data_IF_336600528339
#
_entry.id   IF_336600528339
#
_cell.length_a   1.000
_cell.length_b   1.000
_cell.length_c   1.000
_cell.angle_alpha   90.00
_cell.angle_beta   90.00
_cell.angle_gamma   90.00
#
_symmetry.space_group_name_H-M   'P 1'
#
loop_
_entity.id
_entity.type
_entity.pdbx_description
1 polymer ?
#
# COMPACT_ATOMS: atom_id res chain seq x y z
N UNK A 1 -1.43 -14.69 7.91
CA UNK A 1 -1.53 -12.82 7.62
C UNK A 1 -0.82 -12.41 6.61
N UNK A 2 -0.90 -11.98 5.06
CA UNK A 2 0.28 -11.35 4.56
C UNK A 2 0.36 -10.12 4.87
N UNK A 3 1.64 -9.48 4.59
CA UNK A 3 1.74 -8.03 4.83
C UNK A 3 2.20 -7.21 3.70
N UNK A 4 2.50 -5.93 3.70
CA UNK A 4 3.20 -5.40 2.29
C UNK A 4 4.27 -4.68 3.04
N UNK A 5 5.95 -4.90 2.75
CA UNK A 5 6.43 -3.78 2.98
C UNK A 5 6.96 -2.98 1.78
N UNK A 6 7.08 -1.51 2.20
CA UNK A 6 7.70 -0.79 0.89
C UNK A 6 8.94 0.00 1.64
N UNK A 7 10.57 -0.55 0.91
CA UNK A 7 11.55 0.15 1.44
C UNK A 7 11.77 1.55 0.52
N UNK A 8 11.69 2.68 0.87
CA UNK A 8 12.57 4.02 0.01
C UNK A 8 13.80 4.19 0.09
N UNK A 9 14.45 3.94 -0.69
CA UNK A 9 15.92 4.20 -1.19
C UNK A 9 15.63 5.08 -2.13
N UNK A 10 14.57 6.01 -2.46
CA UNK A 10 14.99 6.90 -3.68
C UNK A 10 15.18 8.32 -2.93
N UNK A 11 15.46 9.24 -3.76
CA UNK A 11 15.68 10.99 -3.06
C UNK A 11 14.47 11.78 -3.11
N UNK A 12 13.43 11.24 -2.59
CA UNK A 12 12.20 11.83 -2.24
C UNK A 12 11.17 11.43 -0.97
N UNK A 13 10.65 11.95 -0.65
CA UNK A 13 9.39 11.54 0.70
C UNK A 13 8.32 10.75 -0.46
N UNK A 14 7.94 9.29 0.28
CA UNK A 14 7.37 8.43 -0.15
C UNK A 14 6.01 8.13 1.01
N UNK A 15 5.23 7.82 0.51
CA UNK A 15 3.87 7.10 1.37
C UNK A 15 3.12 6.03 0.19
N UNK A 16 2.70 4.89 1.08
CA UNK A 16 1.90 3.94 0.00
C UNK A 16 0.88 3.32 0.77
N UNK A 17 -0.37 3.02 0.26
CA UNK A 17 -1.78 3.14 0.23
C UNK A 17 -1.59 1.37 0.33
N UNK A 18 -2.84 0.45 0.47
CA UNK A 18 -2.97 -0.67 0.36
C UNK A 18 -4.32 -0.45 0.60
N UNK A 19 -5.06 -1.07 -0.69
CA UNK A 19 -6.80 -1.05 -0.41
C UNK A 19 -6.66 -2.65 -0.68
N UNK A 20 -8.13 -2.99 0.25
CA UNK A 20 -8.16 -4.39 0.14
C UNK A 20 -9.96 -4.98 0.19
N UNK A 21 -10.52 -5.65 0.10
CA UNK A 21 -11.95 -6.48 0.51
C UNK A 21 -11.53 -7.18 1.41
N UNK A 22 -12.52 -6.67 2.56
CA UNK A 22 -13.26 -7.61 3.78
C UNK A 22 -14.62 -8.32 3.51
N UNK A 23 -14.87 -9.34 3.97
CA UNK A 23 -15.66 -10.02 4.10
C UNK A 23 -16.18 -9.82 5.77
N UNK A 24 -17.11 -9.02 6.20
CA UNK A 24 -18.08 -9.05 7.49
C UNK A 24 -19.21 -9.73 7.08
N UNK A 25 -19.29 -11.03 7.98
CA UNK A 25 -20.27 -11.89 8.20
C UNK A 25 -21.34 -11.62 8.89
N UNK A 26 -21.90 -10.76 8.82
CA UNK A 26 -23.09 -10.40 10.15
C UNK A 26 -23.89 -11.49 10.27
N UNK A 27 -23.57 -11.89 11.39
CA UNK A 27 -24.59 -13.08 12.64
C UNK A 27 -25.79 -12.89 13.01
N UNK A 28 -26.81 -12.97 12.78
CA UNK A 28 -27.88 -12.27 13.85
C UNK A 28 -28.55 -14.11 14.01
N UNK A 29 -28.85 -14.47 15.38
CA UNK A 29 -29.30 -15.83 15.81
C UNK A 29 -28.74 -16.92 14.97
N UNK A 30 -27.32 -17.08 14.68
CA UNK A 30 -27.14 -18.49 14.23
C UNK A 30 -27.21 -18.65 12.96
N UNK A 31 -27.74 -17.52 11.58
CA UNK A 31 -27.68 -17.62 10.45
C UNK A 31 -26.94 -16.39 9.65
N UNK A 32 -26.24 -16.98 8.66
CA UNK A 32 -26.20 -15.74 7.89
C UNK A 32 -26.60 -15.08 7.25
N UNK A 33 -27.11 -14.04 7.28
CA UNK A 33 -27.53 -13.03 7.05
C UNK A 33 -27.62 -12.27 5.61
N UNK A 34 -25.93 -11.65 5.07
CA UNK A 34 -25.40 -11.21 4.47
C UNK A 34 -24.12 -11.09 4.42
N UNK A 35 -23.42 -11.56 3.38
CA UNK A 35 -22.32 -11.12 2.72
C UNK A 35 -22.09 -9.60 2.35
N UNK A 36 -21.20 -9.03 2.98
CA UNK A 36 -20.91 -7.61 2.93
C UNK A 36 -19.34 -7.56 2.49
N UNK A 37 -19.10 -7.11 1.63
CA UNK A 37 -17.82 -6.80 1.08
C UNK A 37 -17.59 -5.02 1.00
N UNK A 38 -16.21 -5.15 1.96
CA UNK A 38 -16.55 -3.27 2.41
C UNK A 38 -14.85 -3.08 1.92
N UNK A 39 -14.71 -2.58 0.95
CA UNK A 39 -13.25 -1.83 0.55
C UNK A 39 -12.52 -1.14 1.58
N UNK A 40 -11.76 -1.78 2.35
CA UNK A 40 -10.55 -0.89 3.15
C UNK A 40 -9.34 -0.19 2.61
N UNK A 41 -9.04 0.47 2.88
CA UNK A 41 -7.45 1.61 2.58
C UNK A 41 -6.91 1.64 3.61
N UNK A 42 -5.98 1.25 4.04
CA UNK A 42 -4.77 1.41 5.20
C UNK A 42 -3.59 2.34 4.06
N UNK A 43 -2.89 2.94 4.93
CA UNK A 43 -2.05 4.24 4.93
C UNK A 43 -0.76 4.40 5.66
N UNK A 44 0.43 4.06 4.72
CA UNK A 44 2.28 3.80 5.66
C UNK A 44 1.89 5.36 6.56
N UNK A 45 1.36 6.77 5.98
CA UNK A 45 2.08 7.90 5.81
C UNK A 45 3.19 8.01 5.59
N UNK A 46 3.52 8.93 5.75
CA UNK A 46 4.94 9.85 4.88
C UNK A 46 6.02 9.11 5.68
N UNK A 47 7.30 8.66 4.89
CA UNK A 47 8.54 8.12 5.38
C UNK A 47 9.70 9.08 4.13
N UNK A 48 10.91 9.20 4.97
CA UNK A 48 11.90 9.83 4.14
C UNK A 48 12.58 8.32 3.19
N UNK A 49 13.52 9.12 2.24
CA UNK A 49 14.45 7.73 1.88
C UNK A 49 15.63 7.22 3.37
N UNK A 50 15.46 6.41 2.74
CA UNK A 50 16.22 5.11 3.91
C UNK A 50 15.63 4.09 4.74
N UNK A 51 14.26 4.69 4.71
CA UNK A 51 13.36 4.32 6.20
C UNK A 51 12.07 3.34 5.19
N UNK A 52 11.55 1.96 5.71
CA UNK A 52 10.59 0.87 5.18
C UNK A 52 9.45 1.23 6.20
N UNK A 53 8.28 1.48 5.48
CA UNK A 53 6.78 1.20 6.06
C UNK A 53 6.58 -0.86 6.00
N UNK A 54 5.28 -0.96 7.00
CA UNK A 54 4.91 -1.80 6.80
C UNK A 54 3.22 -2.02 7.11
N UNK A 55 2.58 -2.52 6.43
CA UNK A 55 0.62 -2.41 6.59
C UNK A 55 0.57 -3.53 6.90
N UNK A 56 0.03 -4.24 8.45
CA UNK A 56 -0.38 -5.85 8.01
C UNK A 56 -1.44 -5.49 7.54
N UNK A 57 -1.99 -6.95 6.67
CA UNK A 57 -3.18 -7.41 5.96
C UNK A 57 -4.26 -8.44 7.18
N UNK A 58 -5.45 -7.96 7.70
CA UNK A 58 -6.29 -9.10 8.27
C UNK A 58 -6.57 -10.08 7.49
N UNK A 59 -6.31 -11.37 8.25
CA UNK A 59 -7.13 -12.56 7.69
C UNK A 59 -7.78 -12.81 6.57
N UNK A 60 -8.65 -11.73 6.28
CA UNK A 60 -9.82 -11.88 5.69
C UNK A 60 -9.58 -10.86 4.29
N UNK A 61 -8.92 -10.16 4.10
CA UNK A 61 -8.07 -9.48 3.12
C UNK A 61 -8.34 -10.00 1.83
N UNK A 62 -8.89 -9.45 0.94
CA UNK A 62 -9.30 -9.80 -0.69
C UNK A 62 -8.76 -9.06 -1.49
N UNK A 63 -8.49 -9.39 -2.52
CA UNK A 63 -8.37 -8.52 -3.87
C UNK A 63 -7.30 -7.13 -3.47
N UNK A 64 -5.91 -7.40 -2.82
CA UNK A 64 -5.03 -6.50 -2.50
C UNK A 64 -4.08 -6.06 -3.47
N UNK A 65 -4.64 -4.67 -2.98
CA UNK A 65 -3.75 -3.83 -4.14
C UNK A 65 -2.89 -2.38 -3.23
N UNK A 66 -1.46 -3.00 -3.56
CA UNK A 66 -0.50 -1.70 -3.18
C UNK A 66 -0.46 -0.51 -4.25
N UNK A 67 -0.72 0.79 -3.67
CA UNK A 67 -0.19 2.24 -4.84
C UNK A 67 0.70 3.00 -3.70
N UNK A 68 1.53 3.32 -4.49
CA UNK A 68 2.90 3.76 -4.22
C UNK A 68 3.51 5.09 -4.46
N UNK A 69 3.25 6.27 -3.73
CA UNK A 69 3.03 8.08 -4.21
C UNK A 69 4.49 8.34 -3.60
N UNK A 70 5.20 9.15 -4.64
CA UNK A 70 6.25 10.20 -3.93
C UNK A 70 5.81 11.86 -4.29
N UNK A 71 6.02 12.35 -2.84
CA UNK A 71 5.88 13.77 -2.91
C UNK A 71 6.94 14.53 -3.73
N UNK A 72 5.88 15.28 -4.83
CA UNK A 72 6.83 16.26 -5.29
C UNK A 72 6.51 17.97 -5.02
N UNK A 73 7.76 18.81 -4.69
CA UNK A 73 7.42 20.02 -4.51
C UNK A 73 8.70 20.95 -5.61
N UNK A 74 7.51 21.80 -6.00
CA UNK A 74 7.66 22.60 -7.18
C UNK A 74 8.11 24.30 -6.74
N UNK A 75 9.29 24.74 -6.77
CA UNK A 75 9.37 26.21 -6.13
C UNK A 75 8.26 26.74 -7.38
N UNK A 76 6.96 27.63 -6.63
CA UNK A 76 6.54 28.04 -7.72
C UNK A 76 5.07 27.63 -8.28
N UNK A 77 5.23 26.02 -8.04
CA UNK A 77 4.13 25.32 -8.78
C UNK A 77 3.68 24.86 -7.35
N UNK A 78 4.10 24.66 -5.82
CA UNK A 78 3.29 23.89 -4.89
C UNK A 78 3.68 23.03 -5.45
N UNK A 79 3.15 21.60 -4.36
CA UNK A 79 3.67 20.26 -3.64
C UNK A 79 2.46 18.98 -3.85
N UNK A 80 2.81 17.82 -4.65
CA UNK A 80 1.76 17.11 -4.90
C UNK A 80 2.51 15.81 -4.73
N UNK A 81 1.36 14.88 -5.14
CA UNK A 81 2.13 13.51 -4.78
C UNK A 81 1.67 12.60 -6.09
N UNK A 82 2.54 11.89 -6.49
CA UNK A 82 2.44 11.27 -8.21
C UNK A 82 2.70 10.06 -7.96
N UNK A 83 1.63 8.96 -8.22
CA UNK A 83 2.06 7.54 -7.95
C UNK A 83 3.48 6.98 -8.96
N UNK A 84 4.04 6.31 -8.41
CA UNK A 84 5.31 5.63 -8.73
C UNK A 84 4.76 4.46 -9.15
N UNK A 85 3.86 3.77 -8.64
CA UNK A 85 3.28 2.47 -9.74
C UNK A 85 1.93 1.96 -8.01
N UNK A 86 1.21 0.83 -9.00
CA UNK A 86 0.11 0.21 -8.54
C UNK A 86 0.34 -1.38 -8.94
N UNK A 87 0.53 -1.93 -7.35
CA UNK A 87 0.74 -3.71 -7.88
C UNK A 87 -0.92 -4.71 -7.08
N UNK A 88 -1.17 -5.58 -7.88
CA UNK A 88 -2.42 -6.25 -6.76
C UNK A 88 -1.36 -7.54 -7.23
N UNK A 89 -1.61 -8.03 -5.24
CA UNK A 89 -0.87 -9.41 -4.84
C UNK A 89 -2.19 -9.82 -3.95
N UNK A 90 -1.84 -11.82 -3.86
CA UNK A 90 -2.17 -12.10 -3.03
C UNK A 90 -1.85 -11.39 -1.56
N UNK A 91 -3.57 -11.60 -0.80
CA UNK A 91 -3.37 -10.72 0.54
C UNK A 91 -2.75 -11.87 1.66
N UNK A 92 -2.78 -13.38 1.15
CA UNK A 92 -2.59 -14.37 1.62
C UNK A 92 -0.58 -14.47 2.46
N UNK A 93 0.22 -13.99 1.44
CA UNK A 93 1.53 -14.11 1.21
C UNK A 93 2.13 -12.08 1.50
N UNK A 94 3.32 -12.62 2.34
CA UNK A 94 3.94 -11.38 2.47
C UNK A 94 4.78 -10.51 0.72
N UNK A 95 4.61 -9.37 0.39
CA UNK A 95 5.06 -8.86 -0.59
C UNK A 95 5.97 -7.39 0.15
N UNK A 96 7.20 -7.61 -0.58
CA UNK A 96 7.73 -7.00 -0.50
C UNK A 96 8.71 -5.67 -1.88
N UNK A 97 8.68 -4.59 -1.67
CA UNK A 97 8.93 -3.49 -2.76
C UNK A 97 10.17 -2.82 -2.19
N UNK A 98 11.03 -2.65 -2.85
CA UNK A 98 11.94 -1.66 -2.90
C UNK A 98 11.22 0.07 -4.14
N UNK A 99 11.59 0.57 -3.75
CA UNK A 99 11.40 2.16 -4.40
C UNK A 99 12.67 3.20 -4.43
N UNK A 100 13.28 3.46 -5.65
CA UNK A 100 14.27 4.57 -6.13
C UNK A 100 14.54 5.00 -6.77
N UNK A 101 15.34 5.83 -7.14
CA UNK A 101 16.38 6.82 -8.28
C UNK A 101 15.44 8.34 -7.65
N UNK A 102 15.20 9.19 -8.68
CA UNK A 102 15.14 10.59 -8.00
C UNK A 102 13.28 10.45 -8.14
N UNK A 103 13.17 11.84 -7.78
CA UNK A 103 11.61 12.75 -7.63
C UNK A 103 11.39 12.77 -9.17
N UNK A 104 12.07 13.19 -10.21
CA UNK A 104 11.58 13.25 -11.38
C UNK A 104 10.93 11.68 -12.36
N UNK A 105 12.44 10.94 -12.12
CA UNK A 105 12.59 9.11 -12.83
C UNK A 105 12.47 8.36 -11.37
N UNK A 106 11.47 8.28 -10.82
CA UNK A 106 11.23 7.18 -9.71
C UNK A 106 11.28 5.74 -10.82
N UNK A 107 11.46 4.79 -9.57
CA UNK A 107 11.58 3.30 -10.10
C UNK A 107 11.44 2.02 -9.03
N UNK A 108 11.44 1.24 -9.42
CA UNK A 108 10.70 -0.04 -8.19
C UNK A 108 11.32 -1.11 -8.83
N UNK A 109 10.89 -2.09 -7.95
CA UNK A 109 11.36 -3.58 -7.67
C UNK A 109 10.08 -4.76 -6.69
N UNK A 110 9.88 -5.65 -6.96
CA UNK A 110 9.85 -6.68 -6.40
C UNK A 110 10.60 -7.32 -5.37
N UNK A 111 10.83 -7.25 -4.46
CA UNK A 111 12.24 -8.23 -3.65
C UNK A 111 11.45 -8.97 -2.52
N UNK A 112 12.51 -10.15 -2.13
CA UNK A 112 12.28 -10.94 -1.20
C UNK A 112 12.12 -10.08 0.41
N UNK A 113 10.81 -10.62 1.10
CA UNK A 113 10.73 -10.08 2.24
C UNK A 113 11.91 -11.49 3.39
#
# INVERSE_FOLDING_TARGET
>A
NGWVRVKNKGGYVARFFVDFHTVTNNIHNNQPLRTNLFLQTFSSGDYPIRRSRLIELPPDAMDARVRVERFIFIPFGGWFWKEIFRHEFDSEQPICFDIWGTTVRPRWTTVNC
#
